data_IF_740391904252
#
_entry.id   IF_740391904252
#
_cell.length_a   1.000
_cell.length_b   1.000
_cell.length_c   1.000
_cell.angle_alpha   90.00
_cell.angle_beta   90.00
_cell.angle_gamma   90.00
#
_symmetry.space_group_name_H-M   'P 1'
#
loop_
_entity.id
_entity.type
_entity.pdbx_description
1 polymer ?
#
# COMPACT_ATOMS: atom_id res chain seq x y z
N UNK A 1 30.17 -12.21 -2.42
CA UNK A 1 28.98 -12.31 -1.14
C UNK A 1 29.01 -11.57 -0.09
N UNK A 2 29.98 -11.52 0.90
CA UNK A 2 29.38 -11.16 1.72
C UNK A 2 29.51 -9.42 2.29
N UNK A 3 30.64 -8.67 1.62
CA UNK A 3 30.14 -7.18 1.00
C UNK A 3 28.78 -6.79 0.68
N UNK A 4 27.83 -7.53 -0.44
CA UNK A 4 26.90 -6.98 -0.67
C UNK A 4 26.07 -7.13 -0.01
N UNK A 5 25.86 -8.21 0.72
CA UNK A 5 25.13 -8.35 1.90
C UNK A 5 25.36 -7.52 3.19
N UNK A 6 26.18 -7.04 3.53
CA UNK A 6 26.85 -5.83 4.35
C UNK A 6 26.07 -4.72 3.84
N UNK A 7 26.52 -4.11 2.49
CA UNK A 7 25.63 -3.35 1.84
C UNK A 7 24.46 -3.16 2.47
N UNK A 8 23.85 -4.22 1.45
CA UNK A 8 22.15 -4.59 1.82
C UNK A 8 21.19 -4.11 3.18
N UNK A 9 22.11 -4.90 4.09
CA UNK A 9 21.91 -4.68 5.30
C UNK A 9 22.09 -3.22 6.22
N UNK A 10 23.03 -2.73 5.78
CA UNK A 10 23.45 -0.96 6.13
C UNK A 10 21.48 -0.32 5.52
N UNK A 11 21.94 -0.79 4.36
CA UNK A 11 21.15 0.84 3.41
C UNK A 11 19.22 -0.42 4.31
N UNK A 12 19.06 -1.38 4.42
CA UNK A 12 17.85 -1.74 5.46
C UNK A 12 17.89 -1.20 6.40
N UNK A 13 18.82 -1.12 7.08
CA UNK A 13 18.91 -0.32 8.82
C UNK A 13 18.82 1.28 8.55
N UNK A 14 19.26 1.89 7.72
CA UNK A 14 19.47 2.89 7.66
C UNK A 14 17.69 3.61 7.18
N UNK A 15 16.91 3.02 5.86
CA UNK A 15 15.49 3.26 5.49
C UNK A 15 14.71 2.71 6.86
N UNK A 16 15.11 1.89 7.63
CA UNK A 16 14.21 1.55 8.82
C UNK A 16 14.28 1.60 10.11
N UNK A 17 15.45 2.56 10.53
CA UNK A 17 15.83 2.74 11.97
C UNK A 17 16.44 4.22 12.13
N UNK A 18 16.41 4.82 10.96
CA UNK A 18 16.55 6.32 10.81
C UNK A 18 15.94 7.59 11.98
N UNK A 19 14.91 6.99 12.80
CA UNK A 19 14.12 7.93 13.79
C UNK A 19 13.40 7.19 14.94
N UNK A 20 13.38 5.69 14.95
CA UNK A 20 12.92 4.94 16.11
C UNK A 20 13.66 4.76 17.23
N UNK A 21 13.37 4.85 18.53
CA UNK A 21 13.86 4.12 19.49
C UNK A 21 14.12 2.65 19.80
N UNK A 22 13.21 2.06 18.91
CA UNK A 22 12.62 0.88 19.18
C UNK A 22 13.58 0.27 18.02
N UNK A 23 14.92 0.29 17.60
CA UNK A 23 15.22 -0.58 16.52
C UNK A 23 15.80 -2.09 16.55
N UNK A 24 15.79 -2.26 18.07
CA UNK A 24 15.76 -4.11 18.40
C UNK A 24 14.28 -4.46 17.80
N UNK A 25 13.54 -3.93 17.88
CA UNK A 25 12.10 -4.58 17.70
C UNK A 25 11.49 -4.67 15.86
N UNK A 26 12.61 -3.80 15.01
CA UNK A 26 12.71 -3.81 13.55
C UNK A 26 13.10 -4.59 13.01
N UNK A 27 14.79 -5.34 13.88
CA UNK A 27 15.82 -6.18 13.25
C UNK A 27 15.39 -7.21 12.99
N UNK A 28 14.54 -8.20 13.77
CA UNK A 28 13.93 -9.58 12.99
C UNK A 28 13.00 -9.90 12.00
N UNK A 29 12.16 -8.23 11.49
CA UNK A 29 11.43 -8.15 10.28
C UNK A 29 12.65 -7.83 9.14
N UNK A 30 13.67 -7.03 9.70
CA UNK A 30 14.64 -6.87 8.31
C UNK A 30 15.81 -8.01 8.26
N UNK A 31 15.33 -8.88 8.34
CA UNK A 31 16.50 -9.87 8.95
C UNK A 31 15.84 -10.62 8.02
N UNK A 32 14.68 -11.15 8.38
CA UNK A 32 13.68 -11.80 7.96
C UNK A 32 13.15 -11.85 6.37
N UNK A 33 13.31 -10.21 5.56
CA UNK A 33 13.08 -9.96 4.62
C UNK A 33 14.26 -9.93 3.63
N UNK A 34 15.65 -9.76 4.43
CA UNK A 34 16.85 -10.30 3.48
C UNK A 34 17.08 -11.82 3.38
N UNK A 35 16.24 -12.52 4.00
CA UNK A 35 16.27 -14.32 4.20
C UNK A 35 15.53 -14.93 3.02
N UNK A 36 14.47 -14.04 3.12
CA UNK A 36 13.16 -14.48 2.23
C UNK A 36 13.81 -13.32 0.89
N UNK A 37 13.97 -12.78 0.23
CA UNK A 37 14.43 -12.39 -0.80
C UNK A 37 15.50 -13.08 -1.66
N UNK A 38 14.09 -13.71 -2.96
CA UNK A 38 15.10 -14.13 -3.90
C UNK A 38 15.91 -13.61 -4.58
N UNK A 39 17.07 -14.14 -5.31
CA UNK A 39 18.40 -13.87 -5.48
C UNK A 39 19.18 -14.80 -6.73
N UNK A 40 18.38 -13.47 -7.71
CA UNK A 40 18.92 -14.23 -8.89
C UNK A 40 19.93 -14.24 -9.23
N UNK A 41 21.00 -14.47 -8.65
CA UNK A 41 22.85 -14.62 -8.91
C UNK A 41 22.86 -16.62 -8.33
N UNK A 42 21.86 -16.45 -7.71
CA UNK A 42 21.80 -17.84 -7.05
C UNK A 42 20.33 -18.63 -7.19
N UNK A 43 19.87 -18.31 -8.26
CA UNK A 43 18.32 -18.70 -8.34
C UNK A 43 17.30 -19.11 -6.96
N UNK A 44 17.48 -18.73 -5.58
CA UNK A 44 17.09 -18.59 -4.71
C UNK A 44 17.32 -17.73 -3.76
N UNK A 45 16.31 -17.92 -2.42
CA UNK A 45 16.26 -17.07 -1.50
C UNK A 45 17.32 -17.75 -0.65
N UNK A 46 17.83 -16.86 0.68
CA UNK A 46 19.11 -17.27 1.70
C UNK A 46 18.36 -18.49 2.65
N UNK A 47 17.00 -18.57 2.65
CA UNK A 47 16.42 -19.18 3.53
C UNK A 47 15.69 -20.76 3.09
N UNK A 48 15.50 -20.56 1.28
CA UNK A 48 15.57 -21.55 0.87
C UNK A 48 16.35 -22.77 0.62
N UNK A 49 18.16 -22.01 1.16
CA UNK A 49 18.57 -23.08 0.78
C UNK A 49 19.43 -23.52 2.34
N UNK A 50 18.96 -22.56 3.36
CA UNK A 50 18.99 -23.00 4.48
C UNK A 50 18.37 -24.78 4.74
N UNK A 51 16.95 -24.05 4.85
CA UNK A 51 15.40 -24.94 4.71
C UNK A 51 15.31 -25.89 3.81
N UNK A 52 15.63 -25.57 2.43
CA UNK A 52 15.18 -26.64 1.35
C UNK A 52 13.54 -26.26 0.80
N UNK A 53 13.07 -25.24 1.64
CA UNK A 53 11.83 -24.82 1.18
C UNK A 53 11.67 -23.10 1.17
N UNK A 54 10.85 -22.40 0.87
CA UNK A 54 10.35 -21.46 0.97
C UNK A 54 9.41 -21.24 2.03
N UNK A 55 10.20 -20.37 2.77
CA UNK A 55 9.33 -19.72 4.65
C UNK A 55 8.15 -19.14 3.83
N UNK A 56 6.93 -19.90 5.07
CA UNK A 56 5.55 -19.01 5.04
C UNK A 56 5.97 -17.44 5.93
N UNK A 57 5.79 -16.46 5.05
CA UNK A 57 5.93 -15.17 5.65
C UNK A 57 4.70 -14.40 6.23
N UNK A 58 4.81 -13.53 7.62
CA UNK A 58 3.60 -13.25 8.01
C UNK A 58 2.72 -13.00 7.33
N UNK A 59 2.65 -12.05 6.52
CA UNK A 59 1.76 -12.01 5.28
C UNK A 59 0.91 -12.72 4.83
N UNK A 60 1.77 -13.93 4.54
CA UNK A 60 0.66 -14.92 3.95
C UNK A 60 0.14 -15.61 4.89
N UNK A 61 -0.04 -16.08 5.82
CA UNK A 61 -0.84 -16.48 6.72
C UNK A 61 -2.19 -15.76 6.96
N UNK A 62 -2.49 -14.50 6.47
CA UNK A 62 -3.65 -13.81 6.24
C UNK A 62 -4.30 -14.45 4.98
N UNK A 63 -5.10 -15.23 4.75
CA UNK A 63 -5.79 -15.67 3.62
C UNK A 63 -6.07 -14.68 2.66
N UNK A 64 -6.12 -14.63 1.81
CA UNK A 64 -6.61 -13.83 0.89
C UNK A 64 -8.15 -13.90 1.02
N UNK A 65 -8.83 -13.45 1.59
CA UNK A 65 -10.50 -13.27 1.63
C UNK A 65 -10.91 -12.38 0.27
N UNK A 66 -10.10 -12.61 -0.72
CA UNK A 66 -10.75 -12.67 -2.28
C UNK A 66 -11.98 -13.44 -2.31
N UNK A 67 -13.11 -13.25 -1.96
CA UNK A 67 -14.08 -13.21 -2.20
C UNK A 67 -14.09 -12.89 -3.40
N UNK A 68 -14.11 -13.36 -4.57
CA UNK A 68 -14.32 -12.62 -5.76
C UNK A 68 -15.60 -12.09 -5.94
N UNK A 69 -15.81 -11.01 -5.29
CA UNK A 69 -17.28 -9.97 -5.67
C UNK A 69 -17.22 -9.64 -6.80
N UNK A 70 -17.79 -9.98 -7.73
CA UNK A 70 -17.76 -9.53 -9.32
C UNK A 70 -17.90 -7.58 -9.03
N UNK A 71 -16.97 -7.03 -9.89
CA UNK A 71 -17.08 -5.50 -9.34
C UNK A 71 -18.31 -5.05 -9.12
N UNK A 72 -19.21 -5.40 -9.63
CA UNK A 72 -20.53 -4.89 -10.14
C UNK A 72 -21.10 -5.10 -8.28
N UNK A 73 -20.76 -5.87 -7.68
CA UNK A 73 -21.55 -6.29 -6.32
C UNK A 73 -20.60 -5.58 -5.44
N UNK A 74 -19.03 -5.36 -5.76
CA UNK A 74 -19.15 -4.37 -4.43
C UNK A 74 -19.01 -2.91 -4.81
N UNK A 75 -19.47 -2.68 -6.28
CA UNK A 75 -20.02 -1.18 -6.17
C UNK A 75 -21.11 -0.99 -5.84
N UNK A 76 -21.45 -1.59 -6.31
CA UNK A 76 -23.43 -1.94 -5.60
C UNK A 76 -23.24 -1.40 -3.96
N UNK A 77 -22.47 -2.80 -2.89
CA UNK A 77 -22.79 -2.96 -1.59
C UNK A 77 -21.70 -1.12 -1.35
N UNK A 78 -20.59 -0.35 -2.16
CA UNK A 78 -20.27 0.59 -1.57
C UNK A 78 -21.28 1.99 -2.00
N UNK A 79 -22.09 1.65 -2.88
CA UNK A 79 -23.27 2.92 -3.38
C UNK A 79 -24.15 3.03 -2.30
N UNK A 80 -24.20 1.55 -1.84
CA UNK A 80 -26.11 1.70 -1.09
C UNK A 80 -25.20 1.74 0.40
N UNK A 81 -24.30 1.65 1.21
CA UNK A 81 -23.69 1.24 2.40
C UNK A 81 -23.13 2.70 2.76
N UNK A 82 -22.16 3.36 2.00
CA UNK A 82 -21.39 4.76 2.39
C UNK A 82 -21.94 5.68 1.40
N UNK A 83 -21.83 5.90 -0.05
CA UNK A 83 -22.35 6.97 -0.64
C UNK A 83 -23.88 7.48 -0.35
N UNK A 84 -24.92 6.25 -0.28
CA UNK A 84 -26.17 6.78 -0.05
C UNK A 84 -26.60 8.01 0.75
N UNK A 85 -26.12 7.99 1.87
CA UNK A 85 -25.46 9.01 2.82
C UNK A 85 -25.44 11.08 2.45
N UNK A 86 -24.20 10.60 1.24
CA UNK A 86 -23.64 11.46 1.03
C UNK A 86 -24.16 12.10 -0.11
N UNK A 87 -25.69 11.86 -0.25
CA UNK A 87 -26.15 12.31 -1.13
C UNK A 87 -25.63 13.84 -1.32
N UNK A 88 -25.36 14.79 -2.42
CA UNK A 88 -25.39 16.14 -2.58
C UNK A 88 -26.81 16.77 -2.47
N UNK A 89 -27.35 17.38 -1.54
CA UNK A 89 -28.48 18.30 -1.24
C UNK A 89 -28.03 19.61 -2.92
N UNK A 90 -29.59 19.36 -3.03
CA UNK A 90 -29.38 20.31 -4.29
C UNK A 90 -29.14 21.12 -4.04
N UNK A 91 -27.82 22.22 -4.54
CA UNK A 91 -27.07 23.42 -4.20
C UNK A 91 -28.10 24.70 -4.55
N UNK A 92 -28.69 25.42 -3.50
CA UNK A 92 -29.65 26.45 -3.78
C UNK A 92 -28.79 27.19 -5.53
N UNK A 93 -29.85 27.21 -6.06
CA UNK A 93 -29.62 27.88 -7.40
C UNK A 93 -29.97 29.53 -7.19
N UNK A 94 -28.77 30.36 -6.43
CA UNK A 94 -28.60 31.75 -6.14
C UNK A 94 -28.18 32.15 -7.29
N UNK A 95 -27.84 31.99 -8.54
CA UNK A 95 -28.09 32.34 -10.07
C UNK A 95 -29.32 32.62 -10.77
N UNK A 96 -29.54 34.03 -9.75
CA UNK A 96 -30.19 34.96 -10.98
C UNK A 96 -29.61 35.39 -12.04
N UNK A 97 -29.52 34.65 -13.02
CA UNK A 97 -29.48 35.38 -14.14
C UNK A 97 -29.20 37.26 -14.88
N UNK A 98 -28.34 37.46 -13.30
CA UNK A 98 -28.24 39.12 -13.82
C UNK A 98 -27.31 38.94 -15.26
N UNK A 99 -27.60 39.23 -16.12
CA UNK A 99 -26.40 39.49 -17.43
C UNK A 99 -26.40 41.28 -17.07
N UNK A 100 -24.87 41.19 -17.10
CA UNK A 100 -24.30 42.10 -16.75
C UNK A 100 -24.24 43.31 -18.29
N UNK A 101 -24.75 43.99 -18.44
CA UNK A 101 -24.00 44.77 -19.35
C UNK A 101 -23.65 45.98 -19.60
N UNK A 102 -22.61 46.39 -20.33
CA UNK A 102 -21.23 47.03 -20.30
C UNK A 102 -22.52 49.01 -20.71
N UNK A 103 -22.04 49.89 -19.96
CA UNK A 103 -22.65 50.90 -19.84
C UNK A 103 -22.15 51.60 -21.37
N UNK A 104 -21.53 50.87 -22.06
CA UNK A 104 -20.52 51.65 -23.22
C UNK A 104 -20.73 51.53 -24.33
N UNK A 105 -22.25 50.73 -24.48
CA UNK A 105 -22.79 49.83 -25.76
C UNK A 105 -24.12 50.69 -25.78
N UNK A 106 -24.47 51.64 -25.90
CA UNK A 106 -25.31 52.59 -26.23
C UNK A 106 -25.71 53.80 -26.99
#
# INVERSE_FOLDING_TARGET
>A
MVERFHRQLKASLMCRLGSTEQWEQQLPTIFLGIRTAFKEDINASSAELVYGSNLRLPGQFLQDNSVKTEPSEFLDLLRQQHFRELRTVAASSHSSAQIFVYKELV
#
